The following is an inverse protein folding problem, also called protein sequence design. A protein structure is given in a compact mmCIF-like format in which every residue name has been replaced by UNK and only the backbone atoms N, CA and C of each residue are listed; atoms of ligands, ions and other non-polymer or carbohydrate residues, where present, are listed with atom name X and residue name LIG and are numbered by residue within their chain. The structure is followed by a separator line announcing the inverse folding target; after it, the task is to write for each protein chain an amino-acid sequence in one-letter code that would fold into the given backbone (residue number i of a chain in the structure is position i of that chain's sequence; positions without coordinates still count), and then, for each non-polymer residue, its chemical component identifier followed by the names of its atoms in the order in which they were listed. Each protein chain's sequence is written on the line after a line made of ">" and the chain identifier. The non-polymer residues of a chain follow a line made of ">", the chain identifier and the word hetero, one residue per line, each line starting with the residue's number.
data_IF_846722594010
#
_entry.id   IF_846722594010
#
_cell.length_a   1.000
_cell.length_b   1.000
_cell.length_c   1.000
_cell.angle_alpha   90.00
_cell.angle_beta   90.00
_cell.angle_gamma   90.00
#
_symmetry.space_group_name_H-M   'P 1'
#
loop_
_entity.id
_entity.type
_entity.pdbx_description
1 polymer ?
#
# COMPACT_ATOMS: atom_id res chain seq x y z
N UNK A 1 55.75 -5.58 -49.25
CA UNK A 1 54.43 -5.62 -48.63
C UNK A 1 55.08 -4.94 -47.16
N UNK A 2 55.08 -3.85 -46.91
CA UNK A 2 55.59 -3.60 -45.43
C UNK A 2 54.58 -2.91 -44.34
N UNK A 3 54.63 -3.58 -43.61
CA UNK A 3 53.29 -3.51 -42.33
C UNK A 3 53.72 -2.23 -41.52
N UNK A 4 52.62 -1.00 -41.51
CA UNK A 4 52.64 -0.14 -41.26
C UNK A 4 52.32 -0.18 -39.63
N UNK A 5 52.60 -0.83 -38.45
CA UNK A 5 52.72 -0.87 -37.15
C UNK A 5 52.29 0.92 -36.36
N UNK A 6 50.87 1.23 -35.86
CA UNK A 6 50.75 2.24 -35.42
C UNK A 6 50.92 1.85 -33.82
N UNK A 7 51.39 3.33 -33.27
CA UNK A 7 51.62 2.69 -31.82
C UNK A 7 50.86 3.45 -31.61
N UNK A 8 49.55 3.68 -30.26
CA UNK A 8 48.70 4.20 -29.91
C UNK A 8 49.71 5.20 -29.06
N UNK A 9 49.27 6.79 -29.39
CA UNK A 9 49.78 7.85 -28.44
C UNK A 9 49.57 7.54 -26.87
N UNK A 10 50.60 7.54 -26.36
CA UNK A 10 50.43 7.55 -23.94
C UNK A 10 49.49 8.55 -23.82
N UNK A 11 49.18 9.82 -24.35
CA UNK A 11 48.29 10.63 -24.30
C UNK A 11 46.85 10.53 -24.37
N UNK A 12 46.60 9.72 -25.43
CA UNK A 12 45.15 9.47 -25.76
C UNK A 12 44.76 8.26 -25.05
N UNK A 13 45.60 7.48 -24.09
CA UNK A 13 45.49 6.19 -22.92
C UNK A 13 45.44 6.82 -21.57
N UNK A 14 46.17 8.43 -21.75
CA UNK A 14 45.23 8.97 -20.29
C UNK A 14 44.58 9.71 -20.22
N UNK A 15 44.04 10.19 -21.06
CA UNK A 15 42.72 11.05 -21.48
C UNK A 15 42.06 9.81 -21.29
N UNK A 16 41.17 8.95 -21.63
CA UNK A 16 40.13 8.42 -21.57
C UNK A 16 40.48 7.29 -19.71
N UNK A 17 41.39 7.29 -19.01
CA UNK A 17 41.75 7.03 -17.91
C UNK A 17 41.03 7.75 -17.11
N UNK A 18 41.03 9.43 -17.24
CA UNK A 18 40.03 10.06 -16.53
C UNK A 18 38.85 10.39 -16.47
N UNK A 19 38.45 10.17 -18.10
CA UNK A 19 36.97 10.24 -18.49
C UNK A 19 36.47 9.12 -17.71
N UNK A 20 37.27 7.97 -17.85
CA UNK A 20 36.27 6.67 -17.38
C UNK A 20 36.20 6.83 -15.30
N UNK A 21 37.15 7.65 -14.59
CA UNK A 21 36.68 7.93 -13.38
C UNK A 21 35.97 8.89 -13.28
N UNK A 22 35.53 9.69 -13.65
CA UNK A 22 34.80 10.96 -13.65
C UNK A 22 33.86 10.49 -13.75
N UNK A 23 33.28 9.08 -14.63
CA UNK A 23 31.87 9.14 -14.74
C UNK A 23 31.45 7.99 -13.41
N UNK A 24 32.42 6.99 -13.15
CA UNK A 24 31.90 6.69 -11.41
C UNK A 24 32.02 7.73 -10.56
N UNK A 25 32.21 8.83 -10.13
CA UNK A 25 31.91 9.81 -9.64
C UNK A 25 30.63 10.27 -9.47
N UNK A 26 29.59 10.20 -10.61
CA UNK A 26 28.60 10.32 -10.57
C UNK A 26 27.22 9.82 -10.62
N UNK A 27 27.77 8.34 -9.73
CA UNK A 27 26.86 7.45 -9.28
C UNK A 27 25.65 7.99 -7.94
N UNK A 28 25.00 9.26 -8.41
CA UNK A 28 24.07 9.61 -7.83
C UNK A 28 23.61 8.70 -7.20
N UNK A 29 23.45 8.56 -6.06
CA UNK A 29 22.59 7.90 -4.89
C UNK A 29 21.16 8.36 -4.87
N UNK A 30 20.38 7.78 -5.65
CA UNK A 30 19.23 8.38 -5.54
C UNK A 30 18.09 7.72 -3.97
N UNK A 31 18.66 8.44 -3.15
CA UNK A 31 17.87 8.33 -1.65
C UNK A 31 16.57 8.22 -2.66
N UNK A 32 15.88 6.87 -1.76
CA UNK A 32 14.65 6.64 -2.15
C UNK A 32 13.63 7.69 -2.03
N UNK A 33 12.93 8.82 -2.68
CA UNK A 33 12.05 9.72 -2.50
C UNK A 33 10.88 8.86 -1.89
N UNK A 34 10.16 9.47 -0.51
CA UNK A 34 9.18 8.84 -0.21
C UNK A 34 7.98 9.14 -1.33
N UNK A 35 7.28 7.97 -1.59
CA UNK A 35 5.96 8.51 -2.59
C UNK A 35 4.57 9.10 -1.64
N UNK A 36 4.17 10.15 -1.62
CA UNK A 36 3.15 10.98 -1.08
C UNK A 36 1.80 10.86 -2.03
N UNK A 37 0.88 10.85 -1.35
CA UNK A 37 -0.32 10.57 -2.48
C UNK A 37 -1.46 9.91 -1.29
N UNK A 38 -2.20 9.30 -2.36
CA UNK A 38 -3.41 8.43 -2.19
C UNK A 38 -3.22 7.49 -3.11
N UNK A 39 -3.84 6.16 -2.47
CA UNK A 39 -4.26 4.81 -3.09
C UNK A 39 -5.68 4.67 -3.04
N UNK A 40 -6.43 4.06 -3.74
CA UNK A 40 -8.01 3.58 -3.38
C UNK A 40 -8.11 1.67 -3.67
N UNK A 41 -8.84 1.75 -3.02
CA UNK A 41 -8.90 -0.07 -2.94
C UNK A 41 -10.90 -0.34 -2.91
N UNK A 42 -11.34 -1.15 -4.01
CA UNK A 42 -9.82 -2.06 -4.97
C UNK A 42 -9.36 -0.70 -5.88
N UNK A 43 -8.53 -1.25 -6.43
CA UNK A 43 -7.25 -0.74 -7.14
C UNK A 43 -8.06 0.16 -8.51
N UNK A 44 -8.03 0.82 -8.43
CA UNK A 44 -8.51 1.33 -9.84
C UNK A 44 -8.35 0.44 -11.24
N UNK A 45 -9.36 0.27 -12.23
CA UNK A 45 -9.17 -0.39 -13.28
C UNK A 45 -10.23 -1.86 -12.57
N UNK A 46 -10.12 -2.17 -11.30
CA UNK A 46 -10.63 -3.42 -11.13
C UNK A 46 -12.13 -3.20 -11.75
N UNK A 47 -13.04 -4.54 -11.91
CA UNK A 47 -14.64 -4.64 -11.95
C UNK A 47 -15.30 -4.82 -10.34
N UNK A 48 -15.98 -3.78 -10.43
CA UNK A 48 -16.68 -3.96 -8.59
C UNK A 48 -18.18 -3.84 -8.68
N UNK A 49 -18.70 -4.35 -7.73
CA UNK A 49 -20.09 -5.12 -6.87
C UNK A 49 -20.72 -3.55 -7.33
N UNK A 50 -21.70 -3.56 -7.98
CA UNK A 50 -23.07 -2.70 -7.64
C UNK A 50 -23.26 -2.15 -6.28
N UNK A 51 -22.89 -2.39 -5.06
CA UNK A 51 -22.90 -1.89 -4.01
C UNK A 51 -21.60 -2.33 -3.15
N UNK A 52 -20.47 -1.53 -4.30
CA UNK A 52 -18.76 -1.07 -3.82
C UNK A 52 -19.16 -0.34 -2.44
N UNK A 53 -17.97 -0.29 -1.82
CA UNK A 53 -17.38 0.21 -0.73
C UNK A 53 -16.10 0.67 -0.91
N UNK A 54 -15.30 1.56 -1.09
CA UNK A 54 -14.00 1.90 -1.48
C UNK A 54 -13.29 2.36 -0.45
N UNK A 55 -11.88 1.94 -0.11
CA UNK A 55 -11.37 2.70 0.70
C UNK A 55 -10.29 3.66 -0.08
N UNK A 56 -9.99 4.74 0.46
CA UNK A 56 -9.40 5.61 0.54
C UNK A 56 -8.16 5.95 1.33
N UNK A 57 -6.76 5.86 0.80
CA UNK A 57 -5.90 5.88 1.93
C UNK A 57 -5.18 7.10 1.88
N UNK A 58 -4.64 7.54 2.40
CA UNK A 58 -3.87 9.09 2.43
C UNK A 58 -2.39 8.24 3.10
N UNK A 59 -0.77 8.84 2.29
CA UNK A 59 -0.12 8.39 2.49
C UNK A 59 1.10 9.72 2.76
N UNK A 60 1.46 9.80 4.15
CA UNK A 60 2.61 10.67 4.06
C UNK A 60 1.83 11.80 4.57
N UNK A 61 2.35 13.47 3.77
CA UNK A 61 1.31 14.27 3.63
C UNK A 61 0.00 14.40 3.51
N UNK A 62 -0.68 13.40 2.99
CA UNK A 62 -1.82 13.51 2.52
C UNK A 62 -3.05 12.77 3.63
N UNK A 63 -2.16 11.79 4.61
CA UNK A 63 -2.90 11.25 5.55
C UNK A 63 -3.84 12.45 6.10
N UNK A 64 -3.19 13.20 6.57
CA UNK A 64 -4.13 14.40 7.51
C UNK A 64 -5.07 14.94 6.50
N UNK A 65 -4.94 15.04 5.43
CA UNK A 65 -6.37 15.68 4.20
C UNK A 65 -7.10 14.79 4.32
N UNK A 66 -6.63 13.38 4.22
CA UNK A 66 -7.56 12.14 4.16
C UNK A 66 -8.27 12.09 5.11
N UNK A 67 -7.94 12.11 6.61
CA UNK A 67 -8.74 12.10 7.55
C UNK A 67 -9.61 12.73 7.58
N UNK A 68 -9.38 14.37 7.45
CA UNK A 68 -10.35 15.72 7.27
C UNK A 68 -11.54 15.30 6.95
N UNK A 69 -11.98 14.36 5.57
CA UNK A 69 -12.80 13.80 4.74
C UNK A 69 -13.80 13.10 5.84
N UNK A 70 -13.95 13.01 6.55
CA UNK A 70 -15.03 11.81 7.47
C UNK A 70 -15.60 13.04 8.27
N UNK A 71 -16.90 13.20 7.64
CA UNK A 71 -18.36 13.69 8.08
C UNK A 71 -18.86 14.93 7.23
N UNK A 72 -17.85 15.00 5.97
CA UNK A 72 -18.38 16.12 4.80
C UNK A 72 -17.32 15.72 3.72
N UNK A 73 -17.24 15.74 2.62
CA UNK A 73 -17.11 15.75 1.58
C UNK A 73 -17.02 15.86 0.07
N UNK A 74 -17.27 17.01 -0.95
CA UNK A 74 -17.96 16.99 -1.94
C UNK A 74 -17.70 15.72 -3.52
N UNK A 75 -17.08 14.20 -2.28
CA UNK A 75 -17.10 13.22 -3.28
C UNK A 75 -18.65 12.70 -3.95
N UNK A 76 -17.99 12.58 -5.75
CA UNK A 76 -19.03 12.02 -6.31
C UNK A 76 -18.52 11.18 -7.08
N UNK A 77 -18.98 9.55 -7.52
CA UNK A 77 -19.11 8.70 -8.74
C UNK A 77 -19.61 9.40 -9.77
N UNK A 78 -18.98 9.82 -10.86
CA UNK A 78 -19.31 10.47 -12.38
C UNK A 78 -19.24 9.25 -13.05
N UNK A 79 -20.97 9.37 -13.90
CA UNK A 79 -20.74 8.49 -14.92
C UNK A 79 -21.70 9.07 -15.95
N UNK A 80 -22.11 8.71 -17.19
CA UNK A 80 -23.28 9.21 -18.56
C UNK A 80 -24.22 9.76 -17.93
N UNK A 81 -24.39 9.45 -16.47
CA UNK A 81 -26.31 10.13 -15.60
C UNK A 81 -25.45 10.90 -14.55
N UNK A 82 -26.43 10.77 -14.05
CA UNK A 82 -26.51 11.93 -12.78
C UNK A 82 -25.19 11.45 -11.85
N UNK A 83 -24.76 12.39 -11.52
CA UNK A 83 -23.41 12.03 -10.25
C UNK A 83 -24.46 11.22 -8.90
N UNK A 84 -23.31 10.28 -8.34
CA UNK A 84 -23.59 9.45 -6.96
C UNK A 84 -22.48 10.32 -6.28
N UNK A 85 -23.74 10.64 -4.76
CA UNK A 85 -22.83 11.29 -4.10
C UNK A 85 -22.07 10.15 -3.24
N UNK A 86 -20.65 9.64 -2.32
CA UNK A 86 -20.14 9.49 -1.53
C UNK A 86 -20.00 10.00 -0.33
N UNK A 87 -20.76 8.70 0.77
CA UNK A 87 -20.21 9.10 2.01
C UNK A 87 -18.79 9.18 2.49
N UNK A 88 -18.34 9.91 3.45
CA UNK A 88 -16.96 9.41 3.32
C UNK A 88 -17.24 8.80 5.08
N UNK A 89 -17.15 7.88 5.46
CA UNK A 89 -17.23 6.98 6.69
C UNK A 89 -16.01 7.13 7.93
N UNK A 90 -15.69 7.23 8.99
CA UNK A 90 -14.50 6.44 9.55
C UNK A 90 -14.02 5.45 8.98
N UNK A 91 -12.54 5.87 9.07
CA UNK A 91 -11.82 4.98 8.77
C UNK A 91 -10.48 4.39 10.15
N UNK A 92 -9.07 4.52 9.58
CA UNK A 92 -8.16 3.98 10.46
C UNK A 92 -7.09 5.00 10.47
N UNK A 93 -6.56 4.90 11.15
CA UNK A 93 -5.31 6.01 11.66
C UNK A 93 -4.05 4.67 11.69
N UNK A 94 -2.96 4.64 10.96
CA UNK A 94 -1.85 4.00 11.54
C UNK A 94 -0.56 4.54 12.06
N UNK A 95 -0.15 4.42 13.24
CA UNK A 95 1.60 4.89 13.34
C UNK A 95 2.60 5.13 12.63
N UNK A 96 2.14 4.82 10.89
CA UNK A 96 3.11 4.75 10.19
C UNK A 96 2.72 5.86 9.24
N UNK A 97 2.30 6.82 9.36
CA UNK A 97 2.01 7.72 7.92
C UNK A 97 1.03 7.26 7.20
N UNK A 98 -0.17 6.77 7.49
CA UNK A 98 -1.40 6.22 6.95
C UNK A 98 -2.36 6.59 7.49
N UNK A 99 -3.18 7.04 6.83
CA UNK A 99 -4.83 7.21 7.45
C UNK A 99 -5.73 6.55 6.16
N UNK A 100 -6.66 5.87 6.69
CA UNK A 100 -7.72 5.24 5.37
C UNK A 100 -8.92 5.86 6.20
N UNK A 101 -9.83 5.75 5.13
CA UNK A 101 -11.62 6.17 5.23
C UNK A 101 -12.25 5.23 3.84
N UNK A 102 -13.32 4.99 4.52
CA UNK A 102 -14.30 4.02 3.84
C UNK A 102 -15.42 4.97 2.97
N UNK A 103 -15.04 4.90 2.27
CA UNK A 103 -16.21 5.79 0.72
C UNK A 103 -17.51 4.95 0.20
N UNK A 104 -18.18 5.15 0.83
CA UNK A 104 -19.83 4.69 0.77
C UNK A 104 -20.92 5.23 -0.84
N UNK A 105 -20.80 5.07 -1.99
CA UNK A 105 -22.29 5.10 -2.24
C UNK A 105 -23.24 5.46 -2.07
N UNK A 106 -24.24 6.62 -1.72
CA UNK A 106 -25.34 6.71 -0.99
C UNK A 106 -26.59 5.87 -1.74
N UNK A 107 -26.53 5.26 -2.69
CA UNK A 107 -27.26 4.40 -3.55
C UNK A 107 -26.22 3.61 -4.94
N UNK A 108 -26.94 2.05 -4.58
CA UNK A 108 -26.33 1.22 -5.25
C UNK A 108 -26.25 1.91 -7.00
N UNK A 109 -24.84 1.76 -7.44
CA UNK A 109 -24.31 1.93 -8.55
C UNK A 109 -25.22 1.33 -9.63
N UNK A 110 -25.37 1.91 -10.96
CA UNK A 110 -25.98 1.02 -12.40
C UNK A 110 -25.21 -0.28 -12.31
N UNK A 111 -25.49 -1.69 -12.90
CA UNK A 111 -24.96 -2.58 -13.54
C UNK A 111 -23.98 -1.97 -14.71
N UNK A 112 -23.26 -2.40 -15.36
CA UNK A 112 -22.33 -2.84 -16.50
C UNK A 112 -21.64 -1.32 -16.63
N UNK A 113 -21.44 -0.25 -15.75
CA UNK A 113 -21.65 1.09 -15.74
C UNK A 113 -19.99 1.90 -15.60
N UNK A 114 -19.37 2.63 -16.06
CA UNK A 114 -18.02 3.11 -15.78
C UNK A 114 -18.59 4.29 -15.12
N UNK A 115 -17.58 4.18 -13.56
CA UNK A 115 -17.81 5.45 -13.09
C UNK A 115 -16.50 5.94 -12.82
N UNK A 116 -15.96 6.88 -12.47
CA UNK A 116 -15.20 7.99 -12.25
C UNK A 116 -15.15 8.67 -10.72
N UNK A 117 -14.01 8.22 -9.94
CA UNK A 117 -14.52 9.43 -8.10
C UNK A 117 -13.81 10.36 -8.66
N UNK A 118 -14.42 11.63 -7.87
CA UNK A 118 -13.69 13.03 -8.31
C UNK A 118 -13.27 13.32 -6.92
N UNK A 119 -11.75 13.17 -7.28
CA UNK A 119 -10.99 13.59 -6.08
C UNK A 119 -10.69 15.10 -5.70
N UNK A 120 -10.86 15.84 -6.76
CA UNK A 120 -10.17 17.15 -7.50
C UNK A 120 -10.57 18.51 -6.21
N UNK A 121 -12.14 18.29 -5.96
CA UNK A 121 -12.42 19.48 -4.71
C UNK A 121 -11.71 19.07 -3.56
N UNK A 122 -12.00 17.52 -3.14
CA UNK A 122 -11.48 17.64 -1.69
C UNK A 122 -10.23 17.53 -1.61
N UNK A 123 -9.55 17.01 -2.74
CA UNK A 123 -8.18 16.58 -2.30
C UNK A 123 -7.18 17.42 -3.99
N UNK A 124 -7.36 18.93 -4.17
CA UNK A 124 -6.77 18.77 -4.84
C UNK A 124 -5.30 18.44 -5.18
N UNK A 125 -5.12 18.56 -6.82
CA UNK A 125 -3.49 17.94 -6.66
C UNK A 125 -2.69 16.99 -6.27
N UNK A 126 -3.77 15.83 -5.39
CA UNK A 126 -3.22 14.70 -5.30
C UNK A 126 -2.41 13.86 -5.91
N UNK A 127 -1.69 13.21 -5.71
CA UNK A 127 -1.16 11.80 -6.65
C UNK A 127 -1.96 10.79 -6.23
N UNK A 128 -2.60 9.75 -7.61
CA UNK A 128 -3.14 8.57 -7.52
C UNK A 128 -2.15 7.60 -7.37
N UNK A 129 -1.44 7.16 -6.24
CA UNK A 129 -0.12 6.34 -6.25
C UNK A 129 -0.15 5.02 -7.05
N UNK A 130 -1.68 4.15 -7.06
CA UNK A 130 -1.83 2.95 -7.58
C UNK A 130 -2.97 3.46 -8.41
N UNK A 131 -2.30 4.19 -9.63
CA UNK A 131 -2.93 4.75 -10.79
C UNK A 131 -3.05 3.56 -11.75
N UNK A 132 -3.95 2.89 -12.78
CA UNK A 132 -3.38 1.77 -13.58
C UNK A 132 -3.29 2.57 -14.87
N UNK A 133 -3.85 3.62 -14.80
CA UNK A 133 -3.48 4.06 -16.45
C UNK A 133 -2.28 5.24 -16.41
N UNK A 134 -1.58 5.92 -15.47
CA UNK A 134 -1.16 6.83 -15.61
C UNK A 134 -1.36 8.58 -15.75
N UNK A 135 -2.79 8.48 -15.75
CA UNK A 135 -3.72 9.78 -15.97
C UNK A 135 -4.01 10.43 -14.49
N UNK A 136 -3.88 9.73 -13.69
CA UNK A 136 -4.30 10.11 -12.23
C UNK A 136 -5.78 9.90 -12.29
N UNK A 137 -6.72 8.96 -12.94
CA UNK A 137 -7.82 9.24 -12.99
C UNK A 137 -8.51 7.99 -12.27
N UNK A 138 -9.39 7.70 -11.32
CA UNK A 138 -9.35 6.75 -10.52
C UNK A 138 -11.31 6.69 -10.97
N UNK A 139 -10.95 5.18 -11.93
CA UNK A 139 -11.94 4.47 -12.70
C UNK A 139 -12.46 3.00 -12.37
N UNK A 140 -13.38 2.97 -12.11
CA UNK A 140 -13.97 1.70 -11.91
C UNK A 140 -15.29 1.40 -13.02
N UNK A 141 -15.21 -0.33 -13.67
CA UNK A 141 -16.36 -0.53 -13.84
C UNK A 141 -17.51 -1.38 -13.06
N UNK A 142 -18.81 -1.54 -12.87
CA UNK A 142 -18.93 -2.30 -12.05
C UNK A 142 -19.86 -3.62 -12.97
N UNK A 143 -20.23 -4.51 -11.87
CA UNK A 143 -20.55 -6.14 -12.51
C UNK A 143 -21.99 -5.56 -12.64
N UNK A 144 -22.37 -7.03 -13.04
CA UNK A 144 -23.92 -7.43 -13.49
C UNK A 144 -24.99 -7.05 -12.17
N UNK A 145 -24.43 -7.48 -10.56
CA UNK A 145 -24.98 -7.55 -9.42
C UNK A 145 -24.33 -7.24 -8.41
N UNK A 146 -25.11 -6.93 -7.31
CA UNK A 146 -24.74 -6.63 -5.88
C UNK A 146 -23.81 -8.22 -5.43
N UNK A 147 -22.77 -8.02 -4.42
CA UNK A 147 -22.55 -9.07 -3.87
C UNK A 147 -22.95 -8.66 -2.39
N UNK A 148 -23.27 -10.06 -2.22
CA UNK A 148 -23.60 -10.36 -0.56
C UNK A 148 -22.89 -11.56 -0.36
N UNK A 149 -22.03 -11.83 -0.77
CA UNK A 149 -21.60 -13.06 -0.10
C UNK A 149 -20.33 -12.57 1.05
N UNK A 150 -20.60 -12.86 1.76
CA UNK A 150 -19.42 -12.91 2.88
C UNK A 150 -18.59 -13.90 2.53
N UNK A 151 -16.93 -12.85 2.36
CA UNK A 151 -15.59 -13.66 1.92
C UNK A 151 -15.40 -14.84 2.97
N UNK A 152 -14.49 -15.69 2.62
CA UNK A 152 -14.27 -17.14 3.65
C UNK A 152 -12.64 -17.21 3.49
N UNK A 153 -12.00 -17.17 4.16
CA UNK A 153 -10.56 -18.40 4.37
C UNK A 153 -10.64 -19.38 4.22
N UNK A 154 -9.97 -20.03 2.96
CA UNK A 154 -9.70 -21.27 2.68
C UNK A 154 -8.93 -22.26 3.48
N UNK A 155 -8.14 -21.58 3.91
CA UNK A 155 -6.84 -21.91 4.90
C UNK A 155 -6.70 -20.80 6.32
N UNK A 156 -6.33 -21.48 7.53
CA UNK A 156 -5.85 -20.56 8.98
C UNK A 156 -4.92 -19.38 8.01
N UNK A 157 -5.19 -18.44 8.24
CA UNK A 157 -3.75 -17.69 7.93
C UNK A 157 -2.38 -17.81 8.62
N UNK A 158 -1.55 -17.98 7.91
CA UNK A 158 -0.20 -17.82 8.94
C UNK A 158 1.09 -17.00 8.50
N UNK A 159 1.72 -16.71 9.14
CA UNK A 159 2.84 -15.58 8.79
C UNK A 159 3.92 -16.78 7.58
N UNK A 160 4.07 -16.30 6.70
CA UNK A 160 5.15 -16.93 5.58
C UNK A 160 6.54 -16.32 5.55
N UNK A 161 6.22 -15.00 5.86
CA UNK A 161 7.52 -14.61 6.20
C UNK A 161 7.98 -13.30 6.77
N UNK A 162 9.00 -12.71 7.59
CA UNK A 162 9.36 -11.72 7.95
C UNK A 162 10.54 -10.98 7.57
N UNK A 163 10.35 -9.90 7.05
CA UNK A 163 11.74 -9.28 6.86
C UNK A 163 12.06 -7.79 7.47
N UNK A 164 13.26 -7.69 8.00
CA UNK A 164 13.80 -6.96 8.56
C UNK A 164 14.96 -6.02 8.10
N UNK A 165 15.44 -4.90 7.59
CA UNK A 165 16.35 -4.24 7.26
C UNK A 165 16.21 -2.63 7.78
N UNK A 166 17.56 -2.38 8.14
CA UNK A 166 17.75 -0.74 9.00
C UNK A 166 19.10 -0.42 7.93
N UNK A 167 18.63 0.54 7.19
CA UNK A 167 19.15 1.66 6.44
C UNK A 167 19.79 2.81 7.17
N UNK A 168 20.34 3.63 6.51
CA UNK A 168 20.74 4.93 6.77
C UNK A 168 19.52 5.84 6.80
N UNK A 169 18.60 5.38 5.88
CA UNK A 169 17.45 6.38 5.72
C UNK A 169 16.12 5.88 6.80
N UNK A 170 16.32 4.29 7.31
CA UNK A 170 15.04 4.33 8.27
C UNK A 170 15.13 2.87 9.07
N UNK A 171 14.22 2.67 9.12
CA UNK A 171 14.03 0.97 9.37
C UNK A 171 12.67 0.46 8.53
N UNK A 172 12.75 -0.60 7.51
CA UNK A 172 11.72 -1.46 7.15
C UNK A 172 11.44 -2.81 8.17
N UNK A 173 10.56 -2.91 8.55
CA UNK A 173 10.24 -3.89 9.08
C UNK A 173 8.53 -5.00 8.84
N UNK A 174 8.58 -5.50 8.08
CA UNK A 174 7.46 -6.61 7.09
C UNK A 174 6.82 -7.70 7.86
N UNK A 175 5.70 -7.82 7.65
CA UNK A 175 5.19 -9.74 7.86
C UNK A 175 4.55 -9.75 6.84
N UNK A 176 4.65 -11.12 5.93
CA UNK A 176 4.02 -11.55 5.26
C UNK A 176 3.11 -12.41 5.33
N UNK A 177 1.47 -11.90 5.36
CA UNK A 177 0.11 -13.22 6.26
C UNK A 177 -0.05 -13.45 4.82
N UNK A 178 0.38 -14.62 5.04
CA UNK A 178 -0.51 -15.75 3.80
C UNK A 178 -2.28 -15.93 4.39
N UNK A 179 -2.73 -15.12 3.40
CA UNK A 179 -4.15 -15.36 3.78
C UNK A 179 -4.97 -15.50 2.44
N UNK A 180 -4.95 -17.30 1.99
CA UNK A 180 -6.12 -17.81 0.72
C UNK A 180 -7.37 -17.54 1.04
N UNK A 181 -8.16 -16.59 0.84
CA UNK A 181 -9.40 -16.22 0.57
C UNK A 181 -10.38 -16.61 -0.58
N UNK A 182 -11.37 -17.24 -0.45
CA UNK A 182 -12.60 -17.43 -1.17
C UNK A 182 -13.85 -16.22 -1.46
N UNK A 183 -13.16 -15.49 -2.38
CA UNK A 183 -14.20 -14.24 -3.32
C UNK A 183 -14.40 -13.96 -4.12
N UNK A 184 -15.29 -13.09 -4.58
CA UNK A 184 -15.50 -12.66 -6.02
C UNK A 184 -14.66 -11.34 -6.42
N UNK A 185 -14.58 -10.54 -4.98
CA UNK A 185 -13.88 -9.39 -5.73
C UNK A 185 -12.80 -9.53 -4.57
N UNK A 186 -12.53 -8.05 -4.36
CA UNK A 186 -11.53 -7.62 -3.27
C UNK A 186 -11.55 -8.13 -2.11
N UNK A 187 -10.46 -8.32 -1.67
CA UNK A 187 -10.36 -8.84 -0.06
C UNK A 187 -9.57 -7.97 1.15
N UNK A 188 -10.10 -7.71 1.84
CA UNK A 188 -9.11 -7.05 2.93
C UNK A 188 -8.98 -7.64 4.34
N UNK A 189 -8.09 -7.55 5.13
CA UNK A 189 -7.88 -7.73 6.93
C UNK A 189 -8.03 -6.50 7.14
N UNK A 190 -9.19 -6.29 8.35
CA UNK A 190 -8.86 -5.32 9.40
C UNK A 190 -8.19 -6.27 10.82
N UNK A 191 -7.13 -5.23 10.09
CA UNK A 191 -6.30 -6.53 11.77
C UNK A 191 -6.50 -5.32 13.37
N UNK A 192 -6.50 -5.58 14.34
CA UNK A 192 -6.46 -5.11 15.36
C UNK A 192 -5.08 -5.84 16.18
N UNK A 193 -3.99 -5.19 16.47
CA UNK A 193 -2.66 -5.52 17.11
C UNK A 193 -2.81 -5.15 18.17
N UNK A 194 -2.23 -5.68 19.15
CA UNK A 194 -1.93 -5.60 20.25
C UNK A 194 -0.42 -6.33 20.89
N UNK A 195 0.23 -5.51 21.74
CA UNK A 195 1.59 -6.02 22.60
C UNK A 195 0.87 -7.09 23.38
N UNK A 196 1.17 -8.49 23.22
CA UNK A 196 1.22 -9.75 23.76
C UNK A 196 1.66 -9.26 25.59
N UNK A 197 2.45 -8.10 25.96
CA UNK A 197 2.98 -7.95 27.24
C UNK A 197 3.35 -6.77 27.47
N UNK A 198 3.36 -6.15 28.39
CA UNK A 198 3.26 -4.56 29.09
C UNK A 198 2.53 -3.79 28.30
N UNK A 199 2.86 -2.56 28.34
CA UNK A 199 1.57 -1.39 28.14
C UNK A 199 1.07 -1.35 26.80
N UNK A 200 0.13 -1.35 26.92
CA UNK A 200 -1.55 -2.20 25.88
C UNK A 200 -0.79 -0.84 25.14
N UNK A 201 -0.40 -1.34 24.11
CA UNK A 201 -0.68 -0.29 22.58
C UNK A 201 -1.67 -1.10 21.64
N UNK A 202 -3.12 -0.50 22.00
CA UNK A 202 -3.66 -1.14 20.40
C UNK A 202 -3.29 -0.28 19.07
N UNK A 203 -3.37 -1.20 18.14
CA UNK A 203 -3.18 -0.25 16.88
C UNK A 203 -4.28 -1.11 15.77
N UNK A 204 -4.49 -0.37 14.82
CA UNK A 204 -6.19 -1.16 14.33
C UNK A 204 -5.61 -0.23 12.62
N UNK A 205 -5.62 -1.53 11.46
CA UNK A 205 -5.57 -0.61 10.25
C UNK A 205 -5.97 -1.80 9.25
N UNK A 206 -6.19 -1.58 7.82
CA UNK A 206 -6.60 -2.55 7.14
C UNK A 206 -5.45 -2.83 6.49
N UNK A 207 -5.43 -3.91 5.80
CA UNK A 207 -4.41 -4.46 4.85
C UNK A 207 -4.76 -5.28 3.58
N UNK A 208 -4.98 -4.68 2.98
CA UNK A 208 -5.49 -5.21 1.46
C UNK A 208 -4.54 -6.91 1.31
N UNK A 209 -5.36 -7.55 1.03
CA UNK A 209 -4.87 -9.17 0.49
C UNK A 209 -4.50 -9.04 -1.51
N UNK A 210 -3.40 -9.37 -1.48
CA UNK A 210 -2.84 -9.48 -3.08
C UNK A 210 -2.43 -10.53 -3.23
N UNK A 211 -3.25 -11.10 -4.23
CA UNK A 211 -3.25 -12.68 -4.42
C UNK A 211 -3.81 -13.34 -3.26
N UNK A 212 -3.04 -14.17 -2.19
CA UNK A 212 -2.90 -14.65 -1.48
C UNK A 212 -2.31 -14.22 -0.28
N UNK A 213 -1.78 -13.04 -0.70
CA UNK A 213 -0.78 -12.43 0.78
C UNK A 213 -1.26 -11.33 1.30
N UNK A 214 -1.20 -11.26 2.49
CA UNK A 214 -1.74 -9.47 2.97
C UNK A 214 -0.01 -9.42 3.53
N UNK A 215 0.44 -7.63 3.66
CA UNK A 215 1.57 -7.00 4.16
C UNK A 215 1.06 -6.40 5.32
N UNK A 216 1.61 -6.42 6.54
CA UNK A 216 1.76 -6.13 7.42
C UNK A 216 2.98 -5.43 8.21
N UNK A 217 3.28 -4.01 8.64
CA UNK A 217 4.20 -3.54 8.55
C UNK A 217 5.43 -2.52 8.70
N UNK A 218 5.90 -1.87 7.99
CA UNK A 218 6.00 -0.56 7.56
C UNK A 218 7.55 -0.54 6.55
N UNK A 219 7.66 -0.02 5.97
CA UNK A 219 8.84 0.35 5.61
C UNK A 219 9.73 1.95 5.60
N UNK A 220 10.29 2.31 5.34
CA UNK A 220 11.19 3.90 5.83
C UNK A 220 10.44 4.71 5.92
N UNK A 221 9.30 4.75 4.96
CA UNK A 221 8.48 6.08 4.92
C UNK A 221 6.85 5.79 5.20
N UNK A 222 6.28 4.65 5.46
CA UNK A 222 4.89 4.47 5.63
C UNK A 222 4.64 2.90 5.98
N UNK A 223 3.24 2.60 6.61
CA UNK A 223 3.06 1.49 6.92
C UNK A 223 2.09 1.24 7.54
N UNK A 224 1.23 -0.31 7.45
CA UNK A 224 0.04 -0.22 8.22
C UNK A 224 0.58 -0.55 9.65
N UNK A 225 1.44 -1.04 10.12
CA UNK A 225 1.59 -1.19 11.93
C UNK A 225 3.01 -0.94 11.91
N UNK A 226 3.38 -0.05 13.16
CA UNK A 226 4.79 0.06 13.83
C UNK A 226 5.18 -1.16 14.66
N UNK A 227 6.27 -1.92 14.44
CA UNK A 227 6.43 -2.76 15.15
C UNK A 227 7.85 -2.79 16.24
N UNK A 228 7.83 -2.82 17.30
CA UNK A 228 9.26 -3.08 18.32
C UNK A 228 9.83 -4.06 17.99
N UNK A 229 11.22 -3.61 18.59
CA UNK A 229 11.84 -5.07 18.71
C UNK A 229 11.55 -6.11 19.58
N UNK A 230 12.30 -7.31 19.16
CA UNK A 230 11.72 -8.96 19.70
C UNK A 230 10.36 -9.04 20.58
N UNK A 231 9.46 -8.12 20.66
CA UNK A 231 8.13 -7.83 21.45
C UNK A 231 7.15 -9.08 20.44
N UNK A 232 6.44 -9.32 21.33
CA UNK A 232 5.15 -10.34 20.83
C UNK A 232 4.17 -9.79 20.41
N UNK A 233 3.02 -10.16 19.50
CA UNK A 233 1.85 -9.40 19.29
C UNK A 233 0.54 -10.35 19.10
N UNK A 234 -0.41 -10.02 19.48
CA UNK A 234 -1.45 -10.41 19.53
C UNK A 234 -2.51 -10.08 18.59
N UNK A 235 -3.01 -10.17 17.89
CA UNK A 235 -3.63 -9.94 16.22
C UNK A 235 -5.22 -10.27 16.50
N UNK A 236 -6.09 -9.52 16.14
CA UNK A 236 -7.53 -9.93 15.69
C UNK A 236 -7.71 -9.82 14.69
N UNK A 237 -8.10 -10.56 13.61
CA UNK A 237 -8.46 -10.42 12.07
C UNK A 237 -9.50 -10.38 12.06
N UNK A 238 -10.46 -9.45 10.80
CA UNK A 238 -11.40 -9.43 10.57
C UNK A 238 -11.44 -9.11 8.80
N UNK A 239 -12.50 -10.69 8.62
CA UNK A 239 -11.74 -10.45 6.99
C UNK A 239 -13.39 -10.19 6.18
N UNK A 240 -13.06 -8.81 5.47
CA UNK A 240 -13.96 -8.53 4.29
C UNK A 240 -14.01 -7.74 3.16
N UNK A 241 -14.80 -8.04 2.38
CA UNK A 241 -14.78 -7.72 0.67
C UNK A 241 -15.23 -6.10 0.28
N UNK A 242 -14.91 -5.76 -0.46
CA UNK A 242 -15.36 -4.88 -1.61
C UNK A 242 -16.49 -4.16 -1.27
N UNK A 243 -17.80 -4.92 -1.02
CA UNK A 243 -19.31 -5.13 -0.75
C UNK A 243 -19.27 -4.61 0.51
N UNK A 244 -18.39 -4.58 1.45
CA UNK A 244 -18.18 -4.31 3.16
C UNK A 244 -19.09 -5.66 3.65
N UNK A 245 -19.05 -6.99 3.26
CA UNK A 245 -19.68 -8.39 3.50
C UNK A 245 -18.47 -8.67 4.63
N UNK A 246 -18.83 -9.24 5.80
CA UNK A 246 -17.81 -9.49 6.73
C UNK A 246 -17.58 -11.07 7.01
N UNK A 247 -16.51 -12.10 6.40
CA UNK A 247 -16.07 -12.86 6.58
C UNK A 247 -16.02 -13.32 8.60
N UNK A 248 -16.07 -14.64 8.60
CA UNK A 248 -15.26 -15.46 9.98
C UNK A 248 -13.79 -14.67 10.32
N UNK A 249 -13.52 -13.97 11.08
CA UNK A 249 -12.13 -13.60 11.62
C UNK A 249 -11.49 -14.66 12.48
N UNK A 250 -10.18 -14.37 13.16
CA UNK A 250 -9.49 -15.42 13.80
C UNK A 250 -8.62 -14.46 14.22
N UNK A 251 -7.99 -15.35 15.08
CA UNK A 251 -6.59 -14.68 15.93
C UNK A 251 -5.43 -15.30 15.72
N UNK A 252 -4.53 -14.49 15.84
CA UNK A 252 -2.85 -15.43 15.62
C UNK A 252 -1.87 -14.57 17.16
N UNK A 253 -0.98 -15.02 17.03
CA UNK A 253 -0.07 -14.50 18.00
C UNK A 253 1.22 -14.57 16.74
N UNK A 254 2.40 -13.68 16.92
CA UNK A 254 3.44 -13.56 16.33
C UNK A 254 4.31 -12.54 17.09
N UNK A 255 5.81 -12.69 16.73
CA UNK A 255 6.65 -11.70 16.91
C UNK A 255 7.11 -10.79 15.90
N UNK A 256 7.59 -9.75 16.10
CA UNK A 256 7.95 -8.79 15.25
C UNK A 256 9.28 -9.66 14.95
N UNK A 257 9.55 -9.24 13.45
CA UNK A 257 11.05 -9.55 12.58
C UNK A 257 11.62 -8.87 13.37
N UNK A 258 12.80 -9.68 13.85
CA UNK A 258 14.14 -9.25 14.37
C UNK A 258 15.27 -9.35 13.23
N UNK A 259 16.53 -8.49 13.64
CA UNK A 259 17.50 -8.35 13.03
C UNK A 259 18.14 -9.58 12.80
N UNK A 260 19.05 -9.73 11.81
CA UNK A 260 20.17 -11.23 11.63
C UNK A 260 21.09 -10.84 11.80
N UNK A 261 21.65 -11.64 12.37
CA UNK A 261 23.54 -11.38 12.61
C UNK A 261 23.98 -10.25 11.42
N UNK A 262 23.76 -10.73 9.92
CA UNK A 262 24.20 -9.59 9.04
C UNK A 262 23.94 -8.20 9.29
N UNK A 263 22.25 -8.12 9.85
CA UNK A 263 21.98 -6.75 9.60
C UNK A 263 22.69 -6.20 11.01
N UNK A 264 23.56 -6.78 12.08
CA UNK A 264 24.28 -6.81 12.71
C UNK A 264 25.49 -5.69 12.67
N UNK A 265 26.24 -6.15 11.57
CA UNK A 265 27.13 -6.09 11.70
C UNK A 265 27.47 -4.25 10.75
N UNK A 266 28.94 -3.97 11.61
CA UNK A 266 28.78 -2.62 10.97
C UNK A 266 29.31 -2.21 9.33
N UNK A 267 28.43 -1.38 8.96
CA UNK A 267 29.29 -1.14 7.46
C UNK A 267 30.38 -0.67 7.65
N UNK A 268 31.50 -1.70 7.25
CA UNK A 268 32.77 -1.57 6.76
C UNK A 268 33.13 -0.22 6.32
N UNK A 269 33.56 0.42 6.95
CA UNK A 269 33.89 1.47 5.63
C UNK A 269 35.38 1.53 4.87
#
# INVERSE_FOLDING_TARGET
>A
MNAVVVTPSLKLVRLCLQASLFVAMLAVRAEAACDDGVRLFPAPGATVPTNVVFVLEGVLAEQERVGKLVGGSDLALLSSGDPVTVVVEKGWSSTMNRVAVRLRPKQALKPNTEYTLTLGRALPKVTLLNDTWGDNTARWRTGPTSDTTAPKFTQKPAVSEGFYQRTRDGLTRTLKLRSQVKDIGATYLLVSMERARGVASKQQYFAPIDGENALLGHDVCSGSFGFDDGRAYKLNIELFDDAANTGKGFKLELSAPRPTEQDLEPEKK
#
